data_IF_769981530668
#
_entry.id   IF_769981530668
#
_cell.length_a   1.000
_cell.length_b   1.000
_cell.length_c   1.000
_cell.angle_alpha   90.00
_cell.angle_beta   90.00
_cell.angle_gamma   90.00
#
_symmetry.space_group_name_H-M   'P 1'
#
loop_
_entity.id
_entity.type
_entity.pdbx_description
1 polymer ?
#
# COMPACT_ATOMS: atom_id res chain seq x y z
N UNK A 1 -0.14 27.28 -19.43
CA UNK A 1 -0.24 25.41 -18.87
C UNK A 1 -0.91 24.98 -18.02
N UNK A 2 -2.03 24.49 -18.75
CA UNK A 2 -2.73 24.13 -17.60
C UNK A 2 -2.12 22.73 -16.62
N UNK A 3 -1.86 22.96 -15.23
CA UNK A 3 -1.16 21.92 -14.14
C UNK A 3 -2.20 21.03 -14.79
N UNK A 4 -1.42 20.18 -15.27
CA UNK A 4 -2.32 18.56 -15.11
C UNK A 4 -2.09 17.96 -13.88
N UNK A 5 -3.71 17.55 -13.34
CA UNK A 5 -3.71 17.21 -12.19
C UNK A 5 -2.41 15.96 -12.17
N UNK A 6 -1.20 15.85 -11.14
CA UNK A 6 -0.39 14.80 -10.94
C UNK A 6 -1.11 14.02 -10.66
N UNK A 7 -2.54 14.20 -9.77
CA UNK A 7 -2.89 13.42 -8.46
C UNK A 7 -3.63 12.35 -9.47
N UNK A 8 -4.84 12.87 -10.58
CA UNK A 8 -5.07 12.12 -11.08
C UNK A 8 -4.60 11.09 -12.26
N UNK A 9 -3.68 11.51 -12.96
CA UNK A 9 -2.74 10.73 -13.76
C UNK A 9 -1.92 9.77 -13.10
N UNK A 10 -1.72 9.88 -11.56
CA UNK A 10 -0.99 8.84 -10.46
C UNK A 10 -2.14 7.93 -9.69
N UNK A 11 -3.33 8.22 -9.80
CA UNK A 11 -4.55 7.50 -8.90
C UNK A 11 -4.67 6.28 -10.63
N UNK A 12 -4.71 7.25 -11.78
CA UNK A 12 -5.06 5.90 -12.55
C UNK A 12 -4.14 5.10 -13.41
N UNK A 13 -2.94 5.46 -12.40
CA UNK A 13 -1.48 4.02 -12.71
C UNK A 13 -1.61 3.43 -11.70
N UNK A 14 -2.47 3.96 -10.31
CA UNK A 14 -2.07 3.02 -9.27
C UNK A 14 -3.49 1.90 -9.68
N UNK A 15 -4.42 2.08 -10.35
CA UNK A 15 -5.07 1.03 -10.45
C UNK A 15 -4.45 0.07 -11.59
N UNK A 16 -3.64 0.07 -12.07
CA UNK A 16 -3.17 -1.57 -12.53
C UNK A 16 -2.64 -1.63 -11.55
N UNK A 17 -2.82 -3.15 -11.36
CA UNK A 17 -2.25 -3.67 -10.35
C UNK A 17 -0.33 -4.69 -10.01
N UNK A 18 -0.24 -4.09 -11.55
CA UNK A 18 1.28 -4.61 -11.22
C UNK A 18 2.71 -3.26 -11.09
N UNK A 19 1.44 -1.98 -11.71
CA UNK A 19 2.08 -1.14 -11.22
C UNK A 19 2.16 -0.83 -9.73
N UNK A 20 1.22 -1.15 -9.15
CA UNK A 20 0.74 -1.38 -7.05
C UNK A 20 1.45 -1.83 -6.81
N UNK A 21 1.65 -2.94 -7.02
CA UNK A 21 2.68 -4.10 -6.31
C UNK A 21 3.96 -3.45 -6.59
N UNK A 22 4.50 -2.47 -7.34
CA UNK A 22 5.75 -2.00 -7.57
C UNK A 22 6.20 -1.08 -6.49
N UNK A 23 5.07 0.03 -6.75
CA UNK A 23 4.74 0.84 -5.88
C UNK A 23 5.23 0.48 -4.36
N UNK A 24 4.17 -0.03 -4.31
CA UNK A 24 3.95 -0.82 -2.29
C UNK A 24 5.80 -1.32 -2.24
N UNK A 25 5.98 -2.44 -3.00
CA UNK A 25 7.02 -2.52 -3.03
C UNK A 25 8.57 -1.96 -2.01
N UNK A 26 8.74 -0.81 -3.13
CA UNK A 26 9.46 0.47 -3.47
C UNK A 26 9.38 1.19 -1.95
N UNK A 27 8.09 1.63 -1.43
CA UNK A 27 8.00 2.19 0.11
C UNK A 27 8.04 1.32 0.98
N UNK A 28 7.37 0.08 1.12
CA UNK A 28 8.17 -0.95 2.06
C UNK A 28 9.45 -1.13 2.32
N UNK A 29 10.35 -1.09 1.15
CA UNK A 29 11.82 -1.47 1.08
C UNK A 29 12.31 -0.65 1.26
N UNK A 30 12.12 0.93 1.61
CA UNK A 30 12.81 2.29 1.95
C UNK A 30 12.09 2.47 3.26
N UNK A 31 10.92 2.04 3.74
CA UNK A 31 10.53 1.70 5.44
C UNK A 31 11.14 1.42 5.85
N UNK A 32 12.08 -0.28 5.49
CA UNK A 32 12.59 -1.37 5.82
C UNK A 32 13.94 -0.41 6.28
N UNK A 33 14.02 0.44 5.56
CA UNK A 33 15.55 0.58 5.61
C UNK A 33 15.72 1.92 6.87
N UNK A 34 14.81 3.17 6.79
CA UNK A 34 14.75 4.26 7.64
C UNK A 34 13.94 4.25 8.95
N UNK A 35 12.95 3.21 8.92
CA UNK A 35 12.57 2.49 10.12
C UNK A 35 10.79 3.55 10.12
N UNK A 36 10.93 4.27 8.75
CA UNK A 36 9.60 5.30 8.30
C UNK A 36 7.96 4.69 7.96
N UNK A 37 7.28 3.93 9.17
CA UNK A 37 6.20 3.35 8.77
C UNK A 37 5.44 4.37 7.79
N UNK A 38 5.24 5.60 8.33
CA UNK A 38 4.41 6.63 7.50
C UNK A 38 4.05 6.64 6.18
N UNK A 39 5.41 6.47 5.59
CA UNK A 39 5.64 6.34 4.02
C UNK A 39 5.31 5.26 3.67
N UNK A 40 4.65 4.03 3.74
CA UNK A 40 4.60 2.68 3.77
C UNK A 40 2.79 2.75 3.57
N UNK A 41 2.27 3.87 4.67
CA UNK A 41 0.62 3.39 4.87
C UNK A 41 0.17 4.69 4.19
N UNK A 42 1.30 5.81 4.08
CA UNK A 42 0.63 6.93 3.02
C UNK A 42 0.54 6.33 1.42
N UNK A 43 1.58 5.33 0.83
CA UNK A 43 1.69 4.77 -0.54
C UNK A 43 0.59 3.64 0.00
N UNK A 44 0.05 3.28 0.67
CA UNK A 44 -1.12 1.69 0.85
C UNK A 44 -1.86 2.58 0.70
N UNK A 45 -2.28 4.00 1.43
CA UNK A 45 -3.53 4.98 1.36
C UNK A 45 -3.75 5.08 -0.40
N UNK A 46 -2.58 5.53 -0.97
CA UNK A 46 -2.97 5.94 -2.63
C UNK A 46 -3.68 4.96 -3.36
N UNK A 47 -3.07 3.49 -3.28
CA UNK A 47 -3.21 2.20 -3.66
C UNK A 47 -5.07 2.01 -3.40
N UNK A 48 -5.42 2.24 -1.65
CA UNK A 48 -6.84 2.28 -1.61
C UNK A 48 -7.57 3.31 -2.40
N UNK A 49 -6.96 4.58 -1.89
CA UNK A 49 -8.01 5.02 -3.14
C UNK A 49 -7.83 5.05 -4.60
N UNK A 50 -7.22 4.71 -5.04
CA UNK A 50 -6.59 4.53 -6.31
C UNK A 50 -8.15 3.38 -6.91
N UNK A 51 -8.19 2.44 -5.69
CA UNK A 51 -9.14 1.15 -6.20
C UNK A 51 -10.14 1.59 -6.20
N UNK A 52 -10.96 3.31 -5.84
CA UNK A 52 -12.13 3.90 -5.92
C UNK A 52 -13.33 3.14 -5.11
N UNK A 53 -12.78 2.39 -4.37
CA UNK A 53 -13.91 1.38 -3.73
C UNK A 53 -13.51 1.11 -2.38
N UNK A 54 -13.17 2.14 -1.20
CA UNK A 54 -12.80 2.22 0.14
C UNK A 54 -13.57 1.71 1.13
N UNK A 55 -15.19 1.48 0.46
CA UNK A 55 -16.09 0.87 1.63
C UNK A 55 -15.82 -0.77 1.43
N UNK A 56 -15.83 -1.33 -0.19
CA UNK A 56 -15.71 -2.63 -0.27
C UNK A 56 -14.73 -3.03 0.24
N UNK A 57 -13.33 -2.31 0.18
CA UNK A 57 -11.97 -2.39 0.44
C UNK A 57 -11.78 -2.76 2.19
N UNK A 58 -12.65 -1.63 2.87
CA UNK A 58 -13.01 -2.16 4.32
C UNK A 58 -13.52 -3.38 4.51
N UNK A 59 -14.73 -3.56 3.85
CA UNK A 59 -15.84 -4.80 4.14
C UNK A 59 -14.47 -6.27 3.77
N UNK A 60 -13.95 -6.05 2.47
CA UNK A 60 -13.06 -7.36 1.95
C UNK A 60 -12.07 -7.35 3.13
N UNK A 61 -11.45 -6.39 3.89
CA UNK A 61 -10.39 -6.60 4.50
C UNK A 61 -10.88 -7.02 6.38
N UNK A 62 -12.34 -6.80 6.51
CA UNK A 62 -12.98 -7.21 7.93
C UNK A 62 -12.73 -5.98 8.83
N UNK A 63 -12.64 -4.87 8.40
CA UNK A 63 -12.88 -3.54 9.35
C UNK A 63 -13.37 -2.66 8.89
N UNK A 64 -13.78 -1.94 10.54
CA UNK A 64 -14.44 -0.90 9.71
C UNK A 64 -13.78 0.41 8.96
N UNK A 65 -14.79 0.99 7.85
CA UNK A 65 -14.14 2.64 7.21
C UNK A 65 -13.67 3.15 8.35
N UNK A 66 -13.67 3.52 9.42
CA UNK A 66 -13.07 4.22 10.21
C UNK A 66 -11.77 3.70 10.89
N UNK A 67 -11.76 2.46 11.22
CA UNK A 67 -10.20 2.08 11.32
C UNK A 67 -9.18 2.14 10.03
N UNK A 68 -10.19 1.71 8.70
CA UNK A 68 -9.20 1.72 7.71
C UNK A 68 -8.35 3.38 6.98
N UNK A 69 -9.80 4.05 7.60
CA UNK A 69 -8.78 5.55 7.56
C UNK A 69 -8.23 5.63 8.85
N UNK A 70 -8.02 5.80 9.76
CA UNK A 70 -7.00 6.12 10.79
C UNK A 70 -5.91 5.32 10.63
N UNK A 71 -5.75 4.01 9.92
CA UNK A 71 -4.50 3.05 9.87
C UNK A 71 -3.95 3.85 8.77
N UNK A 72 -4.28 3.83 7.95
CA UNK A 72 -3.85 4.85 6.31
C UNK A 72 -4.00 6.39 6.79
N UNK A 73 -3.97 6.94 7.96
CA UNK A 73 -3.25 8.47 7.85
C UNK A 73 -2.06 8.73 8.29
N UNK A 74 -0.80 8.05 8.18
CA UNK A 74 -0.17 8.23 8.05
C UNK A 74 0.53 7.86 9.88
N UNK A 75 -0.33 8.21 11.01
CA UNK A 75 -0.34 7.52 12.40
C UNK A 75 -0.29 6.47 12.72
N UNK A 76 -0.82 5.54 11.60
CA UNK A 76 -1.38 4.41 11.80
C UNK A 76 -0.20 3.09 12.69
N UNK A 77 -0.75 2.29 12.91
CA UNK A 77 0.72 0.89 13.11
C UNK A 77 -0.70 -0.60 13.02
N UNK A 78 -0.72 -0.84 12.13
CA UNK A 78 -1.73 -2.29 11.68
C UNK A 78 -0.72 -3.12 12.02
N UNK A 79 -1.37 -4.34 12.44
CA UNK A 79 -0.51 -5.61 12.55
C UNK A 79 -0.27 -6.16 10.69
N UNK A 80 0.57 -6.72 11.06
CA UNK A 80 0.85 -7.61 9.43
C UNK A 80 -0.26 -8.17 9.19
N UNK A 81 -1.23 -8.79 9.96
CA UNK A 81 -2.68 -9.37 9.46
C UNK A 81 -3.27 -8.10 8.77
N UNK A 82 -3.45 -7.43 9.17
CA UNK A 82 -4.31 -6.19 8.87
C UNK A 82 -3.51 -5.66 7.53
N UNK A 83 -2.53 -5.10 7.55
CA UNK A 83 -1.72 -5.15 6.36
C UNK A 83 -2.18 -6.01 5.30
N UNK A 84 -1.64 -7.34 5.75
CA UNK A 84 -2.14 -8.63 4.57
C UNK A 84 -3.81 -8.66 3.91
N UNK A 85 -4.75 -8.18 5.29
CA UNK A 85 -6.11 -7.86 4.72
C UNK A 85 -5.86 -6.84 4.07
N UNK A 86 -6.16 -5.50 4.03
CA UNK A 86 -6.00 -4.15 2.98
C UNK A 86 -5.30 -4.83 1.76
N UNK A 87 -3.97 -5.40 1.36
CA UNK A 87 -3.43 -5.74 0.30
C UNK A 87 -4.10 -6.73 -0.64
N UNK A 88 -4.80 -7.79 0.09
CA UNK A 88 -5.62 -8.32 -0.30
C UNK A 88 -6.86 -7.96 -0.83
N UNK A 89 -7.71 -7.38 0.12
CA UNK A 89 -9.05 -6.44 -0.53
C UNK A 89 -8.51 -5.31 -1.78
N UNK A 90 -7.24 -5.12 -1.93
CA UNK A 90 -7.09 -4.46 -3.09
C UNK A 90 -6.06 -5.49 -4.41
N UNK A 91 -6.46 -6.55 -3.91
CA UNK A 91 -5.69 -7.76 -5.09
C UNK A 91 -4.16 -8.02 -5.35
N UNK A 92 -3.64 -7.64 -4.17
CA UNK A 92 -2.41 -7.40 -4.21
C UNK A 92 -2.16 -8.87 -2.74
N UNK A 93 -0.80 -9.13 -3.15
CA UNK A 93 0.19 -9.84 -1.88
C UNK A 93 1.45 -9.96 -1.46
N UNK A 94 1.89 -10.29 -0.36
CA UNK A 94 3.26 -10.07 0.49
C UNK A 94 4.21 -11.14 -0.34
N UNK A 95 5.04 -10.76 -1.09
CA UNK A 95 6.31 -12.13 -1.26
C UNK A 95 7.27 -12.05 -0.45
N UNK A 96 7.74 -13.17 -0.12
CA UNK A 96 9.08 -13.73 0.47
C UNK A 96 10.43 -14.09 -0.76
N UNK A 97 11.12 -13.10 -0.83
CA UNK A 97 12.11 -13.58 -1.26
C UNK A 97 13.56 -14.03 -1.14
N UNK A 98 14.51 -14.66 -1.06
CA UNK A 98 16.01 -14.69 -0.47
C UNK A 98 16.32 -13.05 -0.87
N UNK A 99 17.25 -12.85 0.39
CA UNK A 99 18.36 -11.80 0.30
C UNK A 99 19.36 -11.86 -0.83
N UNK A 100 19.27 -10.95 -1.70
CA UNK A 100 20.33 -10.70 -2.91
C UNK A 100 21.52 -10.64 -1.92
N UNK A 101 22.35 -11.54 -2.24
CA UNK A 101 23.87 -11.16 -1.31
C UNK A 101 23.11 -12.34 -0.07
N UNK A 102 23.19 -13.56 -0.43
CA UNK A 102 23.90 -14.41 0.46
C UNK A 102 24.81 -15.26 -0.29
N UNK A 103 26.58 -14.66 -0.23
CA UNK A 103 27.68 -15.39 -0.01
C UNK A 103 27.39 -17.13 1.00
N UNK A 104 27.46 -18.25 -0.40
CA UNK A 104 27.79 -19.49 -0.08
C UNK A 104 27.37 -19.49 1.33
N UNK A 105 26.78 -21.11 1.53
CA UNK A 105 27.60 -22.39 1.65
C UNK A 105 28.13 -23.15 0.43
#
# INVERSE_FOLDING_TARGET
>A
MPVKDYRDDQLKRLSDPEYSSQYLKVALDETLQDGNMEAFLLALKNVVDAAGAVKAVAEDADISRQHLHRLLSGNGNPTLETTVSILNAVGLTIDIKPLENQIKI
#
